data_IF_432131975554
#
_entry.id   IF_432131975554
#
_cell.length_a   1.000
_cell.length_b   1.000
_cell.length_c   1.000
_cell.angle_alpha   90.00
_cell.angle_beta   90.00
_cell.angle_gamma   90.00
#
_symmetry.space_group_name_H-M   'P 1'
#
loop_
_entity.id
_entity.type
_entity.pdbx_description
1 polymer ?
#
# COMPACT_ATOMS: atom_id res chain seq x y z
N UNK A 1 -17.92 -34.38 30.12
CA UNK A 1 -18.04 -33.50 28.73
C UNK A 1 -17.14 -32.65 28.72
N UNK A 2 -16.26 -32.71 29.19
CA UNK A 2 -15.47 -31.39 29.30
C UNK A 2 -14.81 -30.78 27.98
N UNK A 3 -15.34 -29.87 27.63
CA UNK A 3 -14.56 -29.02 26.18
C UNK A 3 -13.84 -27.26 27.48
N UNK A 4 -13.07 -28.11 27.63
CA UNK A 4 -11.51 -27.65 28.09
C UNK A 4 -10.98 -27.10 26.44
N UNK A 5 -11.37 -25.99 25.88
CA UNK A 5 -10.67 -25.30 25.69
C UNK A 5 -9.46 -24.35 25.61
N UNK A 6 -8.14 -25.02 25.84
CA UNK A 6 -7.66 -23.78 26.74
C UNK A 6 -6.94 -23.22 25.36
N UNK A 7 -6.48 -21.82 25.17
CA UNK A 7 -5.67 -21.26 25.19
C UNK A 7 -4.93 -21.16 23.89
N UNK A 8 -4.61 -20.30 23.22
CA UNK A 8 -4.17 -18.78 23.10
C UNK A 8 -4.53 -17.84 21.80
N UNK A 9 -5.64 -16.81 21.61
CA UNK A 9 -5.25 -15.64 21.15
C UNK A 9 -3.98 -15.07 21.73
N UNK A 10 -2.81 -14.97 20.87
CA UNK A 10 -1.68 -13.78 21.16
C UNK A 10 -0.89 -14.84 20.04
N UNK A 11 -0.78 -14.14 18.84
CA UNK A 11 0.10 -14.69 17.39
C UNK A 11 1.50 -13.44 18.15
N UNK A 12 2.11 -13.84 18.57
CA UNK A 12 3.44 -12.90 19.39
C UNK A 12 4.44 -14.36 19.41
N UNK A 13 5.68 -14.22 19.10
CA UNK A 13 6.23 -13.44 18.08
C UNK A 13 8.03 -13.63 17.98
N UNK A 14 8.71 -13.41 16.87
CA UNK A 14 10.18 -13.83 16.82
C UNK A 14 10.29 -14.26 15.17
N UNK A 15 10.34 -13.10 14.53
CA UNK A 15 11.23 -12.64 13.41
C UNK A 15 11.00 -11.50 12.51
N UNK A 16 10.60 -10.12 13.05
CA UNK A 16 9.16 -9.70 12.54
C UNK A 16 9.48 -7.68 11.86
N UNK A 17 10.74 -8.08 12.02
CA UNK A 17 11.50 -6.26 11.67
C UNK A 17 11.84 -6.01 10.36
N UNK A 18 12.45 -7.24 9.52
CA UNK A 18 12.43 -6.61 8.17
C UNK A 18 12.00 -7.19 7.40
N UNK A 19 11.78 -8.47 6.64
CA UNK A 19 11.35 -9.11 6.08
C UNK A 19 9.98 -8.60 6.23
N UNK A 20 8.96 -7.75 7.18
CA UNK A 20 7.79 -7.30 7.22
C UNK A 20 7.40 -6.06 6.66
N UNK A 21 8.65 -5.28 6.88
CA UNK A 21 8.34 -3.95 5.81
C UNK A 21 8.25 -4.14 4.33
N UNK A 22 9.09 -5.12 3.92
CA UNK A 22 8.79 -4.96 2.27
C UNK A 22 7.76 -5.90 1.72
N UNK A 23 6.68 -6.98 2.71
CA UNK A 23 5.56 -7.47 2.52
C UNK A 23 4.19 -6.43 2.42
N UNK A 24 4.59 -5.13 3.63
CA UNK A 24 3.98 -4.65 3.71
C UNK A 24 3.99 -3.62 2.77
N UNK A 25 4.75 -2.82 1.92
CA UNK A 25 4.81 -2.13 0.79
C UNK A 25 4.05 -2.85 -0.28
N UNK A 26 4.59 -4.71 -0.45
CA UNK A 26 3.97 -5.22 -1.57
C UNK A 26 2.45 -5.18 -1.48
N UNK A 27 1.49 -5.07 -0.26
CA UNK A 27 0.26 -5.19 0.21
C UNK A 27 -0.32 -3.56 -0.11
N UNK A 28 0.28 -2.91 0.19
CA UNK A 28 0.14 -0.72 -0.24
C UNK A 28 -0.10 -1.16 -1.91
N UNK A 29 1.29 -1.87 -2.76
CA UNK A 29 1.17 -1.42 -3.98
C UNK A 29 0.02 -2.10 -4.53
N UNK A 30 -0.42 -3.52 -4.00
CA UNK A 30 -1.54 -4.11 -4.12
C UNK A 30 -3.05 -3.27 -4.06
N UNK A 31 -2.90 -2.67 -3.22
CA UNK A 31 -4.09 -1.42 -3.07
C UNK A 31 -4.17 -0.07 -3.93
N UNK A 32 -3.00 -0.14 -4.86
CA UNK A 32 -2.77 1.30 -6.04
C UNK A 32 -2.47 2.41 -5.36
N UNK A 33 -2.08 2.03 -3.58
CA UNK A 33 -1.48 3.52 -2.47
C UNK A 33 -0.12 3.91 -3.06
N UNK A 34 0.07 5.08 -3.03
CA UNK A 34 1.15 6.19 -3.21
C UNK A 34 2.19 5.86 -2.04
N UNK A 35 3.00 6.11 -2.31
CA UNK A 35 4.58 5.72 -1.54
C UNK A 35 4.22 6.75 -0.20
N UNK A 36 3.48 7.79 -0.54
CA UNK A 36 2.95 8.65 0.90
C UNK A 36 1.90 8.34 1.60
N UNK A 37 1.05 7.54 0.87
CA UNK A 37 -0.22 6.41 1.35
C UNK A 37 0.58 5.54 2.03
N UNK A 38 1.37 4.78 1.38
CA UNK A 38 1.95 3.69 2.05
C UNK A 38 3.08 4.10 3.40
N UNK A 39 3.42 5.07 3.52
CA UNK A 39 4.13 5.30 4.37
C UNK A 39 3.15 5.98 5.52
N UNK A 40 1.92 6.53 5.76
CA UNK A 40 0.95 7.05 6.46
C UNK A 40 0.35 5.81 6.94
N UNK A 41 -0.29 4.78 6.12
CA UNK A 41 -1.08 4.09 6.51
C UNK A 41 -0.28 2.77 7.46
N UNK A 42 1.56 2.80 7.46
CA UNK A 42 1.53 1.43 7.67
C UNK A 42 2.54 2.41 8.94
N UNK A 43 2.55 3.52 8.97
CA UNK A 43 2.62 4.40 10.18
C UNK A 43 1.38 4.12 11.29
N UNK A 44 0.24 4.16 11.16
CA UNK A 44 -0.82 3.96 11.52
C UNK A 44 -1.09 3.02 12.00
N UNK A 45 -0.92 1.92 11.09
CA UNK A 45 -1.65 0.33 11.26
C UNK A 45 -0.29 -0.26 11.87
N UNK A 46 1.01 -0.05 11.69
CA UNK A 46 2.07 -0.82 11.95
C UNK A 46 3.07 -0.23 12.97
N UNK A 47 2.97 1.25 13.34
CA UNK A 47 4.25 2.25 13.99
C UNK A 47 5.56 1.93 13.00
N UNK A 48 5.59 1.72 11.70
CA UNK A 48 6.80 1.84 10.70
C UNK A 48 6.76 2.80 10.95
N UNK A 49 8.04 3.36 11.23
CA UNK A 49 8.42 5.09 11.46
C UNK A 49 8.80 5.20 9.40
N UNK A 50 8.14 6.62 9.03
CA UNK A 50 8.17 6.95 7.46
C UNK A 50 9.20 6.65 7.01
N UNK A 51 10.27 7.08 7.78
CA UNK A 51 12.23 6.67 6.85
C UNK A 51 12.09 5.66 6.43
N UNK A 52 11.81 5.02 7.23
CA UNK A 52 12.09 3.31 6.97
C UNK A 52 11.27 2.78 5.40
N UNK A 53 10.09 2.88 5.68
CA UNK A 53 9.01 3.10 4.61
C UNK A 53 9.70 3.69 3.29
N UNK A 54 10.46 5.01 3.34
CA UNK A 54 10.54 5.97 2.11
C UNK A 54 11.95 5.05 1.90
N UNK A 55 13.00 4.45 2.69
CA UNK A 55 14.71 3.97 2.38
C UNK A 55 13.82 2.56 1.16
N UNK A 56 13.26 1.70 2.13
CA UNK A 56 12.84 0.58 1.62
C UNK A 56 12.45 0.82 -0.25
N UNK A 57 11.25 1.54 -0.05
CA UNK A 57 10.74 1.69 -0.90
C UNK A 57 11.41 2.53 -2.55
N UNK A 58 12.63 3.90 -2.31
CA UNK A 58 13.64 4.36 -3.16
C UNK A 58 14.27 2.94 -3.23
N UNK A 59 14.83 2.19 -2.89
CA UNK A 59 15.60 0.75 -3.20
C UNK A 59 15.15 0.21 -4.13
N UNK A 60 13.51 -0.11 -3.50
CA UNK A 60 12.74 -1.06 -4.73
C UNK A 60 12.98 0.06 -5.87
N UNK A 61 12.30 0.96 -5.68
CA UNK A 61 11.90 1.51 -6.78
C UNK A 61 13.46 1.88 -7.93
N UNK A 62 14.44 1.81 -7.27
CA UNK A 62 15.85 1.84 -8.18
C UNK A 62 15.94 0.42 -8.69
N UNK A 63 15.93 -0.66 -8.00
CA UNK A 63 16.26 -1.92 -8.54
C UNK A 63 14.88 -2.05 -9.74
N UNK A 64 13.82 -1.76 -9.64
CA UNK A 64 12.76 -2.64 -10.44
C UNK A 64 11.63 -0.80 -10.94
N UNK A 65 13.00 -0.30 -11.44
CA UNK A 65 12.32 1.38 -12.87
C UNK A 65 11.21 0.77 -13.22
N UNK A 66 11.20 -0.52 -14.24
CA UNK A 66 9.98 -0.39 -15.62
C UNK A 66 8.60 -1.10 -14.20
N UNK A 67 8.75 -1.83 -13.52
CA UNK A 67 7.54 -1.60 -12.76
C UNK A 67 7.28 -0.57 -11.83
N UNK A 68 7.56 0.23 -11.51
CA UNK A 68 7.26 1.27 -10.79
C UNK A 68 6.40 2.34 -11.76
N UNK A 69 7.48 2.37 -13.06
CA UNK A 69 7.06 3.48 -14.05
C UNK A 69 5.51 3.21 -14.35
N UNK A 70 5.16 2.05 -15.25
CA UNK A 70 3.95 0.81 -15.12
C UNK A 70 3.02 1.83 -13.65
N UNK A 71 3.86 1.19 -12.92
CA UNK A 71 2.69 1.45 -11.33
C UNK A 71 2.26 2.78 -11.57
N UNK A 72 3.17 3.81 -11.35
CA UNK A 72 2.64 4.98 -11.15
C UNK A 72 1.73 5.42 -12.37
N UNK A 73 2.46 5.11 -13.46
CA UNK A 73 1.05 5.26 -14.41
C UNK A 73 -0.24 4.76 -14.39
N UNK A 74 -0.70 3.54 -13.48
CA UNK A 74 -1.27 2.81 -13.20
C UNK A 74 -2.22 3.84 -12.12
N UNK A 75 -1.37 3.75 -11.08
CA UNK A 75 -2.11 4.49 -9.98
C UNK A 75 -2.42 6.13 -10.47
N UNK A 76 -1.83 6.97 -11.29
CA UNK A 76 -2.08 8.19 -11.50
C UNK A 76 -3.61 8.54 -12.74
N UNK A 77 -4.00 6.88 -13.66
CA UNK A 77 -5.19 6.64 -13.95
C UNK A 77 -6.22 6.34 -12.80
N UNK A 78 -5.98 5.27 -12.06
CA UNK A 78 -7.01 5.23 -11.01
C UNK A 78 -7.57 6.31 -10.18
N UNK A 79 -6.23 7.09 -9.64
CA UNK A 79 -6.76 8.47 -9.15
C UNK A 79 -7.41 9.54 -10.15
N UNK A 80 -7.02 9.50 -11.40
CA UNK A 80 -7.66 10.50 -12.10
C UNK A 80 -9.21 10.15 -12.90
N UNK A 81 -10.00 8.82 -12.73
CA UNK A 81 -11.02 8.24 -12.68
C UNK A 81 -12.17 9.15 -12.02
N UNK A 82 -11.60 9.87 -10.85
CA UNK A 82 -13.15 10.68 -10.20
C UNK A 82 -12.80 12.36 -10.25
N UNK A 83 -12.88 12.64 -11.64
CA UNK A 83 -13.54 14.14 -12.18
C UNK A 83 -13.38 14.37 -13.43
N UNK A 84 -14.30 13.83 -14.02
CA UNK A 84 -14.21 14.72 -15.36
C UNK A 84 -15.99 14.21 -16.22
N UNK A 85 -17.00 14.49 -15.00
CA UNK A 85 -18.07 15.62 -15.96
C UNK A 85 -18.24 16.05 -16.83
N UNK A 86 -17.34 16.23 -17.61
CA UNK A 86 -17.48 16.67 -19.11
C UNK A 86 -18.88 16.64 -19.50
N UNK A 87 -20.13 17.27 -18.98
CA UNK A 87 -21.44 17.26 -19.42
C UNK A 87 -21.14 18.07 -20.73
N UNK A 88 -20.99 17.68 -22.03
CA UNK A 88 -20.75 18.13 -23.54
C UNK A 88 -22.62 18.23 -23.22
N UNK A 89 -22.90 19.65 -23.30
CA UNK A 89 -24.14 19.72 -23.42
C UNK A 89 -24.18 20.05 -25.18
N UNK A 90 -24.39 18.85 -25.99
CA UNK A 90 -24.58 19.03 -27.24
C UNK A 90 -26.39 19.36 -27.13
N UNK A 91 -26.18 21.02 -27.46
CA UNK A 91 -27.70 21.61 -27.98
C UNK A 91 -27.66 21.98 -29.64
N UNK A 92 -27.91 20.62 -30.22
CA UNK A 92 -28.08 20.96 -31.61
C UNK A 92 -29.44 21.50 -32.42
N UNK A 93 -29.35 22.97 -32.82
CA UNK A 93 -30.45 23.23 -33.27
C UNK A 93 -31.62 22.79 -34.25
#
# INVERSE_FOLDING_TARGET
MEVVNPIRDDQEGEDVTELNVHHLIEKCMTFGMSMEECMEALSKRADVQPVVTSTVWKELEKENKEFFDRYNKQLRSEKGGRSSCSSSSDSSS
#
